data_IF_337480509591
#
_entry.id   IF_337480509591
#
_cell.length_a   1.000
_cell.length_b   1.000
_cell.length_c   1.000
_cell.angle_alpha   90.00
_cell.angle_beta   90.00
_cell.angle_gamma   90.00
#
_symmetry.space_group_name_H-M   'P 1'
#
loop_
_entity.id
_entity.type
_entity.pdbx_description
1 polymer ?
#
# COMPACT_ATOMS: atom_id res chain seq x y z
N UNK A 1 -15.00 32.05 -33.93
CA UNK A 1 -13.68 32.00 -32.57
C UNK A 1 -14.45 30.72 -32.06
N UNK A 2 -13.48 29.75 -32.80
CA UNK A 2 -14.13 28.11 -32.60
C UNK A 2 -13.90 27.62 -30.87
N UNK A 3 -14.35 27.23 -30.15
CA UNK A 3 -14.92 26.37 -29.18
C UNK A 3 -14.07 25.35 -29.26
N UNK A 4 -12.65 24.92 -28.70
CA UNK A 4 -12.44 23.68 -28.85
C UNK A 4 -13.50 22.58 -27.90
N UNK A 5 -13.94 21.36 -28.44
CA UNK A 5 -14.49 20.44 -27.62
C UNK A 5 -13.85 19.84 -26.89
N UNK A 6 -14.05 19.60 -25.18
CA UNK A 6 -13.10 19.05 -24.64
C UNK A 6 -13.35 17.84 -24.66
N UNK A 7 -13.99 16.85 -25.46
CA UNK A 7 -14.00 15.32 -25.65
C UNK A 7 -13.04 14.74 -26.59
N UNK A 8 -12.12 16.05 -27.19
CA UNK A 8 -10.72 15.39 -27.81
C UNK A 8 -9.14 16.10 -26.59
N UNK A 9 -9.28 15.75 -25.42
CA UNK A 9 -8.24 16.14 -24.80
C UNK A 9 -7.36 15.01 -24.77
N UNK A 10 -5.72 15.28 -25.17
CA UNK A 10 -5.13 13.84 -24.87
C UNK A 10 -5.32 13.91 -23.35
N UNK A 11 -4.38 12.66 -23.08
CA UNK A 11 -4.10 12.07 -21.19
C UNK A 11 -3.09 12.92 -20.62
N UNK A 12 -2.27 13.77 -21.94
CA UNK A 12 -0.92 14.62 -21.40
C UNK A 12 -1.85 15.73 -21.27
N UNK A 13 -2.94 16.63 -21.93
CA UNK A 13 -3.47 17.89 -21.74
C UNK A 13 -4.51 18.26 -20.24
N UNK A 14 -5.00 16.61 -20.04
CA UNK A 14 -5.43 16.49 -18.46
C UNK A 14 -4.02 16.46 -17.50
N UNK A 15 -3.27 15.43 -18.00
CA UNK A 15 -1.39 15.55 -16.22
C UNK A 15 -1.50 16.84 -16.68
N UNK A 16 -1.83 18.12 -17.66
CA UNK A 16 -0.80 19.53 -17.47
C UNK A 16 -1.92 20.28 -16.78
N UNK A 17 -3.22 20.31 -16.86
CA UNK A 17 -4.14 21.06 -15.94
C UNK A 17 -4.45 20.44 -14.64
N UNK A 18 -4.12 19.39 -13.80
CA UNK A 18 -3.60 19.33 -12.98
C UNK A 18 -2.67 19.36 -11.99
N UNK A 19 -1.61 19.48 -13.00
CA UNK A 19 0.23 20.07 -12.45
C UNK A 19 -0.29 21.18 -11.81
N UNK A 20 -0.96 22.19 -12.38
CA UNK A 20 -0.99 23.73 -12.32
C UNK A 20 -1.80 24.01 -10.56
N UNK A 21 -2.67 22.56 -10.15
CA UNK A 21 -3.23 22.99 -9.12
C UNK A 21 -2.34 22.46 -7.27
N UNK A 22 -0.97 21.88 -7.65
CA UNK A 22 -0.51 21.04 -6.71
C UNK A 22 0.35 21.98 -6.02
N UNK A 23 0.77 22.30 -5.21
CA UNK A 23 1.73 22.88 -3.98
C UNK A 23 3.28 22.56 -4.29
N UNK A 24 4.60 23.19 -4.93
CA UNK A 24 5.31 22.87 -5.36
C UNK A 24 6.61 22.37 -3.93
N UNK A 25 6.15 22.47 -3.01
CA UNK A 25 7.54 22.15 -1.92
C UNK A 25 6.99 20.97 -0.82
N UNK A 26 7.82 19.78 -0.49
CA UNK A 26 7.36 19.30 0.73
C UNK A 26 9.09 18.91 1.58
N UNK A 27 9.37 19.51 2.41
CA UNK A 27 10.93 19.31 2.74
C UNK A 27 11.35 17.44 3.15
N UNK A 28 12.35 17.67 2.85
CA UNK A 28 12.55 15.84 3.38
C UNK A 28 13.63 16.33 4.40
N UNK A 29 13.56 15.77 5.84
CA UNK A 29 14.23 15.62 7.04
C UNK A 29 15.88 14.60 6.27
N UNK A 30 16.99 14.61 6.62
CA UNK A 30 17.99 13.70 6.99
C UNK A 30 18.32 13.09 7.99
N UNK A 31 18.29 11.56 7.87
CA UNK A 31 18.51 10.72 9.02
C UNK A 31 19.87 10.84 9.40
N UNK A 32 20.03 11.57 10.49
CA UNK A 32 21.32 11.10 11.03
C UNK A 32 21.46 9.91 11.73
N UNK A 33 22.84 9.57 11.25
CA UNK A 33 23.29 7.71 12.50
C UNK A 33 23.44 8.40 14.07
N UNK A 34 22.47 8.55 14.78
CA UNK A 34 22.94 8.61 16.42
C UNK A 34 23.78 7.15 16.50
N UNK A 35 25.08 7.53 16.96
CA UNK A 35 26.36 6.80 17.92
C UNK A 35 25.67 6.66 19.36
N UNK A 36 25.17 5.76 19.42
CA UNK A 36 24.76 5.55 21.41
C UNK A 36 26.24 5.48 22.34
N UNK A 37 25.92 6.42 23.24
CA UNK A 37 27.47 6.68 24.22
C UNK A 37 27.06 5.55 24.98
N UNK A 38 26.06 5.19 25.47
CA UNK A 38 25.55 4.66 27.15
C UNK A 38 24.98 2.94 26.53
N UNK A 39 25.63 2.15 27.01
CA UNK A 39 25.27 0.84 26.89
C UNK A 39 24.88 0.28 28.16
N UNK A 40 24.05 1.55 28.91
CA UNK A 40 23.40 1.12 30.67
C UNK A 40 22.30 0.88 30.02
N UNK A 41 21.64 0.09 30.07
CA UNK A 41 19.86 -0.32 30.46
C UNK A 41 19.46 0.82 31.19
N UNK A 42 18.16 0.99 31.11
CA UNK A 42 17.38 1.93 31.93
C UNK A 42 16.17 1.48 32.14
N UNK A 43 16.42 0.30 32.11
CA UNK A 43 15.26 -0.89 32.91
C UNK A 43 16.36 -2.41 33.53
N UNK A 44 15.46 -2.92 34.14
CA UNK A 44 16.42 -4.39 34.95
C UNK A 44 16.20 -5.24 33.73
N UNK A 45 16.74 -6.40 33.96
CA UNK A 45 16.92 -7.72 32.62
C UNK A 45 14.96 -8.01 33.16
N UNK A 46 14.25 -8.49 32.24
CA UNK A 46 13.11 -8.75 32.13
C UNK A 46 13.10 -9.85 32.94
N UNK A 47 12.41 -10.45 33.52
CA UNK A 47 11.93 -11.63 34.18
C UNK A 47 11.39 -13.19 33.71
N UNK A 48 10.28 -12.41 32.74
CA UNK A 48 9.81 -13.49 32.10
C UNK A 48 10.06 -13.51 29.95
N UNK A 49 10.57 -14.91 29.83
CA UNK A 49 11.55 -14.84 29.01
C UNK A 49 10.24 -14.84 27.93
N UNK A 50 9.26 -15.31 27.84
CA UNK A 50 8.33 -14.96 26.90
C UNK A 50 8.09 -13.56 26.16
N UNK A 51 7.85 -12.45 27.21
CA UNK A 51 8.55 -11.41 26.68
C UNK A 51 9.64 -10.89 25.51
N UNK A 52 10.27 -11.59 25.67
CA UNK A 52 11.55 -11.76 24.59
C UNK A 52 11.39 -12.14 23.47
N UNK A 53 11.66 -11.31 22.25
CA UNK A 53 11.47 -11.25 20.42
C UNK A 53 11.63 -13.05 20.23
N UNK A 54 12.80 -13.30 20.61
CA UNK A 54 13.43 -14.43 20.54
C UNK A 54 12.42 -15.48 20.84
N UNK A 55 11.45 -15.39 21.38
CA UNK A 55 10.40 -16.73 22.16
C UNK A 55 8.85 -16.07 21.50
N UNK A 56 8.97 -15.10 20.42
CA UNK A 56 7.94 -15.09 19.75
C UNK A 56 7.50 -14.93 18.41
N UNK A 57 8.83 -16.05 17.81
CA UNK A 57 9.03 -16.31 16.38
C UNK A 57 7.82 -17.47 15.89
N UNK A 58 7.16 -16.92 14.86
CA UNK A 58 6.43 -18.17 14.37
C UNK A 58 7.03 -19.24 13.58
N UNK A 59 6.50 -20.37 14.06
CA UNK A 59 6.68 -21.74 12.79
C UNK A 59 6.14 -21.10 11.22
N UNK A 60 6.43 -22.24 10.37
CA UNK A 60 6.05 -22.46 9.16
C UNK A 60 4.23 -22.48 9.32
N UNK A 61 4.42 -22.75 9.65
CA UNK A 61 2.42 -23.47 9.70
C UNK A 61 1.90 -22.12 10.03
N UNK A 62 2.77 -21.42 10.97
CA UNK A 62 1.57 -20.31 11.59
C UNK A 62 2.28 -18.87 10.25
N UNK A 63 3.22 -19.24 9.90
CA UNK A 63 3.66 -18.52 8.61
C UNK A 63 2.74 -18.24 7.46
N UNK A 64 2.56 -19.47 6.95
CA UNK A 64 1.48 -19.93 5.78
C UNK A 64 0.15 -19.83 6.12
N UNK A 65 -0.15 -19.95 7.62
CA UNK A 65 -1.53 -19.45 8.02
C UNK A 65 -1.64 -17.86 7.73
N UNK A 66 -0.68 -16.67 8.20
CA UNK A 66 -0.46 -15.33 8.76
C UNK A 66 -0.46 -14.94 7.05
N UNK A 67 0.33 -15.67 5.95
CA UNK A 67 -0.19 -15.60 4.52
C UNK A 67 -1.51 -15.58 4.14
N UNK A 68 -1.58 -16.65 4.16
CA UNK A 68 -3.33 -16.83 3.19
C UNK A 68 -4.19 -15.56 4.27
N UNK A 69 -4.15 -15.46 5.67
CA UNK A 69 -5.00 -15.03 6.12
C UNK A 69 -4.67 -13.46 5.90
N UNK A 70 -3.48 -12.95 5.47
CA UNK A 70 -3.57 -11.47 5.23
C UNK A 70 -3.72 -11.50 3.78
N UNK A 71 -3.85 -12.27 2.85
CA UNK A 71 -4.09 -12.07 1.65
C UNK A 71 -5.46 -12.02 1.18
N UNK A 72 -6.49 -12.36 1.73
CA UNK A 72 -7.91 -11.68 2.30
C UNK A 72 -8.12 -10.50 2.77
N UNK A 73 -7.26 -9.89 3.17
CA UNK A 73 -7.02 -8.19 3.83
C UNK A 73 -7.45 -7.87 5.26
N UNK A 74 -7.80 -8.84 5.67
CA UNK A 74 -7.70 -9.39 7.20
C UNK A 74 -7.11 -8.32 8.42
N UNK A 75 -7.54 -7.73 9.13
CA UNK A 75 -6.54 -6.23 9.78
C UNK A 75 -5.77 -7.62 10.59
N UNK A 76 -4.25 -7.01 10.59
CA UNK A 76 -3.70 -7.81 11.71
C UNK A 76 -3.97 -8.43 13.44
N UNK A 77 -5.07 -7.50 14.05
CA UNK A 77 -5.83 -7.69 15.15
C UNK A 77 -6.57 -8.76 14.66
N UNK A 78 -7.13 -9.10 13.98
CA UNK A 78 -8.23 -10.48 13.57
C UNK A 78 -6.97 -11.64 13.57
N UNK A 79 -5.85 -11.45 12.64
CA UNK A 79 -5.24 -12.43 12.78
C UNK A 79 -4.79 -12.66 13.62
N UNK A 80 -4.17 -11.88 15.09
CA UNK A 80 -3.24 -12.02 16.09
C UNK A 80 -4.91 -13.13 16.72
N UNK A 81 -5.86 -12.39 17.21
CA UNK A 81 -7.17 -13.28 17.66
C UNK A 81 -7.41 -14.37 17.05
N UNK A 82 -7.40 -14.81 16.03
CA UNK A 82 -7.53 -16.69 15.44
C UNK A 82 -6.11 -17.28 15.93
N UNK A 83 -4.88 -16.39 15.55
CA UNK A 83 -3.69 -16.90 15.89
C UNK A 83 -3.89 -17.42 17.81
N UNK A 84 -4.28 -16.67 18.74
CA UNK A 84 -4.68 -16.81 19.77
C UNK A 84 -5.55 -17.82 20.01
N UNK A 85 -7.06 -17.71 19.29
CA UNK A 85 -8.11 -18.74 19.89
C UNK A 85 -7.58 -20.20 19.23
N UNK A 86 -7.05 -20.82 18.61
CA UNK A 86 -6.01 -21.85 17.89
C UNK A 86 -5.12 -22.34 18.87
N UNK A 87 -4.73 -21.50 20.00
CA UNK A 87 -3.56 -22.20 20.14
C UNK A 87 -3.93 -22.95 22.12
N UNK A 88 -3.09 -23.80 22.56
CA UNK A 88 -2.84 -24.05 23.79
C UNK A 88 -1.29 -23.15 24.59
N UNK A 89 -0.70 -22.50 23.68
CA UNK A 89 0.37 -22.34 23.83
C UNK A 89 0.58 -20.76 24.66
N UNK A 90 1.07 -20.91 25.96
CA UNK A 90 1.39 -19.40 27.06
C UNK A 90 2.10 -18.55 26.03
N UNK A 91 2.52 -18.32 24.98
CA UNK A 91 3.18 -17.50 24.24
C UNK A 91 2.60 -16.00 23.83
N UNK A 92 3.00 -14.90 24.29
CA UNK A 92 2.57 -13.72 24.57
C UNK A 92 3.09 -13.12 23.05
N UNK A 93 1.97 -13.17 22.21
CA UNK A 93 1.98 -12.33 20.74
C UNK A 93 1.35 -11.17 21.19
N UNK A 94 1.91 -10.47 20.38
CA UNK A 94 1.75 -8.74 20.39
C UNK A 94 1.34 -7.87 19.09
N UNK A 95 0.35 -7.71 18.50
CA UNK A 95 0.41 -6.90 17.39
C UNK A 95 1.29 -6.63 16.46
N UNK A 96 2.46 -6.20 17.47
CA UNK A 96 3.55 -5.31 16.85
C UNK A 96 4.18 -7.03 16.09
N UNK A 97 4.05 -8.29 16.25
CA UNK A 97 4.99 -9.70 15.55
C UNK A 97 3.94 -9.95 14.75
N UNK A 98 2.89 -9.71 14.90
CA UNK A 98 1.74 -9.78 13.49
C UNK A 98 2.23 -8.70 12.39
N UNK A 99 2.59 -7.69 12.95
CA UNK A 99 2.73 -6.80 11.53
C UNK A 99 4.29 -6.87 11.30
N UNK A 100 5.00 -7.34 12.07
CA UNK A 100 6.68 -7.58 11.77
C UNK A 100 6.32 -8.44 10.53
N UNK A 101 5.85 -9.38 11.18
CA UNK A 101 5.49 -11.01 10.18
C UNK A 101 5.06 -10.44 8.76
N UNK A 102 3.40 -10.20 8.59
CA UNK A 102 2.93 -9.53 7.77
C UNK A 102 3.94 -8.51 6.67
N UNK A 103 5.08 -7.91 7.29
CA UNK A 103 5.94 -7.12 6.44
C UNK A 103 6.98 -8.32 5.92
N UNK A 104 7.50 -8.66 7.04
CA UNK A 104 8.52 -10.22 6.19
C UNK A 104 7.98 -10.88 4.85
N UNK A 105 7.02 -11.75 5.28
CA UNK A 105 5.99 -12.04 3.82
C UNK A 105 5.98 -11.16 2.94
N UNK A 106 5.29 -9.90 2.86
CA UNK A 106 5.21 -8.88 1.74
C UNK A 106 6.79 -8.72 0.97
N UNK A 107 7.87 -8.82 1.86
CA UNK A 107 8.95 -8.50 1.01
C UNK A 107 9.51 -9.47 0.54
N UNK A 108 9.35 -10.99 1.37
CA UNK A 108 9.63 -11.97 0.15
C UNK A 108 8.96 -12.18 -0.89
N UNK A 109 7.35 -11.75 -1.11
CA UNK A 109 6.41 -11.77 -2.30
C UNK A 109 7.17 -11.00 -3.34
N UNK A 110 7.29 -9.58 -3.00
CA UNK A 110 8.20 -8.71 -3.84
C UNK A 110 9.17 -9.25 -4.18
N UNK A 111 10.12 -10.14 -3.46
CA UNK A 111 11.56 -10.83 -4.42
C UNK A 111 12.25 -9.18 -4.16
N UNK A 112 12.26 -7.92 -3.61
CA UNK A 112 13.40 -7.01 -3.88
C UNK A 112 12.35 -6.07 -4.85
N UNK A 113 11.45 -6.47 -5.50
CA UNK A 113 10.78 -4.99 -6.18
C UNK A 113 10.47 -4.09 -5.70
N UNK A 114 9.77 -3.18 -5.86
CA UNK A 114 9.10 -2.00 -5.88
C UNK A 114 7.63 -2.45 -5.78
N UNK A 115 6.74 -1.83 -4.69
CA UNK A 115 5.16 -2.48 -4.71
C UNK A 115 4.58 -1.97 -5.94
N UNK A 116 5.10 -0.71 -6.36
CA UNK A 116 4.39 -0.24 -7.32
C UNK A 116 4.95 -0.59 -9.03
N UNK A 117 5.75 -1.38 -9.17
CA UNK A 117 6.20 -2.27 -9.92
C UNK A 117 5.64 -3.44 -10.14
N UNK A 118 5.78 -4.07 -9.07
CA UNK A 118 5.01 -5.60 -9.16
C UNK A 118 3.36 -5.42 -9.35
N UNK A 119 2.68 -4.14 -8.62
CA UNK A 119 1.43 -3.76 -9.19
C UNK A 119 1.34 -3.59 -10.43
N UNK A 120 1.97 -3.06 -11.22
CA UNK A 120 2.33 -2.54 -12.92
C UNK A 120 2.02 -3.65 -13.39
N UNK A 121 3.25 -5.32 -13.25
CA UNK A 121 3.12 -6.33 -13.47
C UNK A 121 2.08 -6.95 -13.47
N UNK A 122 1.35 -6.67 -12.36
CA UNK A 122 0.17 -7.75 -12.12
C UNK A 122 -1.46 -6.93 -12.96
N UNK A 123 -1.13 -5.78 -12.95
CA UNK A 123 -1.97 -4.83 -14.25
C UNK A 123 -1.86 -5.26 -15.44
N UNK A 124 -0.43 -5.40 -16.02
CA UNK A 124 0.04 -6.00 -17.80
C UNK A 124 -0.94 -7.60 -17.60
N UNK A 125 -0.59 -8.38 -16.80
CA UNK A 125 -0.83 -9.83 -16.77
C UNK A 125 -2.62 -9.96 -16.54
N UNK A 126 -3.32 -9.40 -16.02
CA UNK A 126 -4.78 -8.90 -16.17
C UNK A 126 -4.99 -8.13 -17.16
N UNK A 127 -4.19 -7.96 -18.03
CA UNK A 127 -5.02 -7.07 -19.30
C UNK A 127 -5.47 -5.61 -19.06
N UNK A 128 -5.06 -5.17 -17.87
CA UNK A 128 -5.85 -3.54 -17.06
C UNK A 128 -4.99 -2.50 -18.38
N UNK A 129 -6.08 -1.45 -18.71
CA UNK A 129 -5.22 -0.40 -19.37
C UNK A 129 -5.01 0.63 -18.05
N UNK A 130 -3.70 0.90 -18.03
CA UNK A 130 -2.97 1.72 -17.17
C UNK A 130 -1.91 2.39 -17.78
N UNK A 131 -1.70 3.43 -17.03
CA UNK A 131 -0.44 4.74 -17.41
C UNK A 131 0.21 4.94 -16.19
N UNK A 132 1.28 5.62 -15.82
CA UNK A 132 2.15 5.78 -14.66
C UNK A 132 2.84 7.45 -15.16
N UNK A 133 3.11 8.12 -14.49
CA UNK A 133 3.87 9.28 -14.15
C UNK A 133 4.74 8.85 -13.10
N UNK A 134 6.20 9.12 -13.06
CA UNK A 134 7.31 9.58 -12.49
C UNK A 134 8.19 10.61 -12.90
N UNK A 135 8.87 11.26 -11.43
CA UNK A 135 9.52 12.17 -11.24
C UNK A 135 10.69 11.99 -11.79
N UNK A 136 11.84 13.14 -11.69
CA UNK A 136 13.20 13.41 -11.99
C UNK A 136 14.11 11.79 -11.57
N UNK A 137 13.72 11.55 -9.90
CA UNK A 137 13.96 10.46 -9.54
C UNK A 137 13.54 9.36 -9.41
N UNK A 138 12.73 9.27 -10.19
CA UNK A 138 12.27 7.82 -10.65
C UNK A 138 10.85 7.71 -9.61
N UNK A 139 10.68 7.84 -8.50
CA UNK A 139 9.16 8.46 -7.48
C UNK A 139 7.92 8.20 -8.76
N UNK A 140 7.02 7.15 -8.69
CA UNK A 140 6.25 7.56 -9.23
C UNK A 140 5.50 8.44 -8.23
N UNK A 141 4.92 9.20 -8.89
CA UNK A 141 4.22 10.25 -9.21
C UNK A 141 2.33 10.47 -8.85
N UNK A 142 1.73 9.56 -10.05
CA UNK A 142 1.02 9.56 -10.59
C UNK A 142 0.75 7.89 -11.11
N UNK A 143 -0.51 6.94 -10.49
CA UNK A 143 -0.76 5.71 -11.63
C UNK A 143 -2.32 5.50 -11.73
N UNK A 144 -2.73 5.52 -12.66
CA UNK A 144 -4.11 5.59 -13.52
C UNK A 144 -4.11 4.32 -14.06
N UNK A 145 -5.14 3.50 -13.55
CA UNK A 145 -5.85 2.11 -14.06
C UNK A 145 -7.25 1.80 -13.98
N UNK A 146 -7.38 1.22 -15.21
CA UNK A 146 -9.11 0.76 -15.76
C UNK A 146 -9.06 -0.52 -16.17
N UNK A 147 -10.27 -1.33 -16.03
CA UNK A 147 -10.39 -2.87 -16.41
C UNK A 147 -11.14 -2.11 -17.64
N UNK A 148 -10.89 -3.18 -18.50
CA UNK A 148 -11.19 -2.68 -20.21
C UNK A 148 -12.63 -2.37 -20.33
N UNK A 149 -13.72 -3.50 -19.58
CA UNK A 149 -14.86 -3.94 -19.01
C UNK A 149 -15.37 -2.05 -19.08
N UNK A 150 -14.94 -1.89 -18.06
CA UNK A 150 -15.39 -0.52 -17.47
C UNK A 150 -15.36 0.65 -18.45
N UNK A 151 -14.37 0.76 -19.39
CA UNK A 151 -14.09 1.46 -20.51
C UNK A 151 -15.28 1.49 -21.33
N UNK A 152 -15.40 0.21 -22.25
CA UNK A 152 -16.77 -0.61 -22.71
C UNK A 152 -17.47 0.28 -22.25
N UNK A 153 -18.46 -0.25 -20.90
CA UNK A 153 -19.94 0.15 -20.15
C UNK A 153 -19.47 1.67 -20.24
N UNK A 154 -18.57 2.34 -19.88
CA UNK A 154 -18.94 4.28 -19.86
C UNK A 154 -19.00 4.30 -21.43
N UNK A 155 -18.33 3.78 -22.25
CA UNK A 155 -18.58 4.63 -23.76
C UNK A 155 -20.53 4.12 -23.81
N UNK A 156 -21.24 3.16 -23.44
CA UNK A 156 -22.37 2.92 -23.79
C UNK A 156 -23.20 3.92 -22.37
N UNK A 157 -22.60 3.81 -21.56
CA UNK A 157 -23.67 4.91 -20.26
C UNK A 157 -22.69 6.19 -19.52
N UNK A 158 -22.97 7.19 -20.86
CA UNK A 158 -21.94 8.40 -19.88
C UNK A 158 -22.67 9.27 -19.31
N UNK A 159 -23.71 9.29 -18.55
CA UNK A 159 -24.38 9.53 -18.01
C UNK A 159 -24.26 10.27 -16.49
N UNK A 160 -23.26 9.19 -15.92
CA UNK A 160 -23.03 9.92 -14.33
C UNK A 160 -21.65 9.36 -13.87
N UNK A 161 -20.49 10.49 -13.70
CA UNK A 161 -18.79 9.71 -13.17
C UNK A 161 -19.09 10.33 -11.71
N UNK A 162 -19.04 9.20 -10.75
CA UNK A 162 -18.56 9.70 -9.48
C UNK A 162 -16.81 9.61 -9.47
N UNK A 163 -16.27 10.20 -8.74
CA UNK A 163 -15.31 10.34 -8.82
C UNK A 163 -15.00 11.04 -6.84
N UNK A 164 -14.75 9.83 -6.26
CA UNK A 164 -13.93 10.08 -4.72
C UNK A 164 -12.99 9.87 -4.42
N UNK A 165 -12.04 11.06 -3.73
CA UNK A 165 -10.85 10.93 -3.42
C UNK A 165 -11.13 10.53 -1.71
N UNK A 166 -12.14 9.61 -1.57
CA UNK A 166 -12.29 9.29 -0.16
C UNK A 166 -11.69 8.86 1.30
N UNK A 167 -10.49 9.61 1.47
CA UNK A 167 -10.24 9.69 2.94
C UNK A 167 -9.26 8.83 3.30
N UNK A 168 -8.75 8.07 2.28
CA UNK A 168 -7.10 7.88 2.62
C UNK A 168 -6.09 7.83 1.98
N UNK A 169 -5.49 9.19 2.29
CA UNK A 169 -3.95 9.12 1.40
C UNK A 169 -3.09 7.85 2.24
N UNK A 170 -2.52 7.49 1.48
CA UNK A 170 -1.60 6.38 1.15
C UNK A 170 -0.36 6.96 2.24
N UNK A 171 0.50 5.62 2.25
CA UNK A 171 1.61 5.78 3.10
C UNK A 171 2.43 7.12 2.39
N UNK A 172 2.61 7.34 1.26
CA UNK A 172 3.40 8.11 0.46
C UNK A 172 2.39 9.89 0.49
N UNK A 173 1.24 9.94 0.96
CA UNK A 173 0.52 10.66 1.10
C UNK A 173 0.06 11.21 -0.16
N UNK A 174 0.04 10.33 -1.30
CA UNK A 174 -0.58 10.42 -2.40
C UNK A 174 -2.41 9.58 -2.58
N UNK A 175 -3.05 10.67 -2.63
CA UNK A 175 -4.79 10.64 -2.81
C UNK A 175 -5.01 9.50 -3.62
N UNK A 176 -5.83 8.85 -3.17
CA UNK A 176 -6.27 7.23 -4.05
C UNK A 176 -7.40 8.05 -4.67
N UNK A 177 -7.66 8.45 -5.92
CA UNK A 177 -8.65 8.89 -6.63
C UNK A 177 -9.24 7.29 -6.88
N UNK A 178 -10.59 7.12 -6.49
CA UNK A 178 -11.73 6.11 -7.18
C UNK A 178 -12.54 6.68 -8.20
N UNK A 179 -13.00 6.38 -9.17
CA UNK A 179 -13.53 6.75 -10.35
C UNK A 179 -14.80 5.35 -10.58
N UNK A 180 -16.08 5.93 -10.72
CA UNK A 180 -17.00 4.94 -10.64
C UNK A 180 -17.97 5.76 -11.46
N UNK A 181 -18.79 4.33 -12.65
CA UNK A 181 -19.74 5.12 -13.20
C UNK A 181 -21.20 4.25 -13.01
N UNK A 182 -22.17 5.17 -13.00
CA UNK A 182 -23.64 4.29 -13.01
C UNK A 182 -24.24 4.67 -14.44
N UNK A 183 -24.75 3.01 -14.43
CA UNK A 183 -25.29 2.36 -15.37
C UNK A 183 -27.05 2.72 -15.45
#
# INVERSE_FOLDING_TARGET
MATKDPSKQSPQEILNFLLDFMPENIPRVPIELLKSKNLKHNHDATKNIMEHPAFRKFNEQETSQIAQISEFLLMPRQILAQLCSQRESDRLLILQDIYNQVKKIKKVKLQGRRPIDALIDTLKEENFVWSSARDSEGHTTLLFFTHPLVIKLHHGFPHVIIMGCTYKTNKYKVSLLHIFGFI
#
